data_IF_875225919942
#
_entry.id   IF_875225919942
#
_cell.length_a   1.000
_cell.length_b   1.000
_cell.length_c   1.000
_cell.angle_alpha   90.00
_cell.angle_beta   90.00
_cell.angle_gamma   90.00
#
_symmetry.space_group_name_H-M   'P 1'
#
loop_
_entity.id
_entity.type
_entity.pdbx_description
1 polymer ?
#
# COMPACT_ATOMS: atom_id res chain seq x y z
N UNK A 1 -17.03 6.14 -12.05
CA UNK A 1 -16.32 6.74 -11.02
C UNK A 1 -16.82 5.80 -9.71
N UNK A 2 -15.80 5.29 -9.12
CA UNK A 2 -16.12 4.17 -8.18
C UNK A 2 -17.30 5.17 -6.70
N UNK A 3 -18.46 4.49 -6.33
CA UNK A 3 -19.24 5.33 -5.40
C UNK A 3 -18.69 5.42 -3.93
N UNK A 4 -18.46 6.28 -3.24
CA UNK A 4 -18.09 6.48 -2.05
C UNK A 4 -18.68 6.02 -0.94
N UNK A 5 -17.64 5.07 -0.31
CA UNK A 5 -18.34 3.85 1.10
C UNK A 5 -18.91 5.05 2.30
N UNK A 6 -19.21 4.53 3.09
CA UNK A 6 -19.89 5.49 3.91
C UNK A 6 -18.51 4.54 4.95
N UNK A 7 -18.28 5.22 6.24
CA UNK A 7 -17.53 4.97 7.21
C UNK A 7 -17.89 2.93 7.61
N UNK A 8 -18.77 3.09 7.65
CA UNK A 8 -19.33 1.56 8.31
C UNK A 8 -18.84 0.72 6.70
N UNK A 9 -19.05 0.94 5.65
CA UNK A 9 -19.24 0.26 4.37
C UNK A 9 -17.53 0.21 4.32
N UNK A 10 -16.79 1.32 4.51
CA UNK A 10 -15.20 1.14 4.87
C UNK A 10 -14.44 -0.01 5.62
N UNK A 11 -14.98 0.23 6.82
CA UNK A 11 -14.89 -0.63 7.63
C UNK A 11 -14.83 -2.53 7.42
N UNK A 12 -16.44 -2.60 6.59
CA UNK A 12 -16.28 -4.26 6.51
C UNK A 12 -16.01 -3.92 5.49
N UNK A 13 -15.55 -3.38 4.42
CA UNK A 13 -14.94 -3.79 3.61
C UNK A 13 -13.25 -4.31 3.60
N UNK A 14 -12.88 -3.09 4.54
CA UNK A 14 -11.49 -3.89 5.28
C UNK A 14 -11.14 -4.84 6.12
N UNK A 15 -12.15 -5.03 6.56
CA UNK A 15 -12.59 -6.53 7.73
C UNK A 15 -12.20 -7.41 6.56
N UNK A 16 -13.19 -7.55 5.61
CA UNK A 16 -13.28 -8.82 4.73
C UNK A 16 -11.86 -8.69 3.82
N UNK A 17 -11.30 -7.88 3.39
CA UNK A 17 -9.73 -8.12 2.78
C UNK A 17 -8.98 -8.29 4.07
N UNK A 18 -8.96 -7.99 5.23
CA UNK A 18 -7.91 -8.22 6.50
C UNK A 18 -8.17 -9.77 6.46
N UNK A 19 -9.43 -10.43 6.80
CA UNK A 19 -9.60 -11.93 6.29
C UNK A 19 -9.62 -12.87 5.66
N UNK A 20 -9.52 -12.43 4.14
CA UNK A 20 -9.31 -13.34 3.38
C UNK A 20 -8.43 -12.80 2.59
N UNK A 21 -7.80 -11.44 2.61
CA UNK A 21 -6.40 -11.59 1.88
C UNK A 21 -5.16 -12.71 1.90
N UNK A 22 -4.52 -13.30 1.17
CA UNK A 22 -3.56 -14.04 1.33
C UNK A 22 -2.42 -14.03 1.69
N UNK A 23 -2.29 -13.46 3.24
CA UNK A 23 -1.31 -12.42 3.80
C UNK A 23 0.09 -13.50 3.39
N UNK A 24 0.23 -14.43 4.10
CA UNK A 24 1.25 -15.74 3.99
C UNK A 24 2.03 -15.93 3.06
N UNK A 25 1.41 -15.90 2.00
CA UNK A 25 1.31 -16.54 0.67
C UNK A 25 2.00 -15.18 -0.29
N UNK A 26 1.21 -14.06 0.32
CA UNK A 26 2.38 -12.81 -0.97
C UNK A 26 3.30 -12.20 0.47
N UNK A 27 3.38 -12.37 1.16
CA UNK A 27 4.77 -12.02 2.33
C UNK A 27 5.88 -13.26 1.54
N UNK A 28 5.54 -14.73 1.58
CA UNK A 28 6.75 -15.65 0.87
C UNK A 28 7.14 -14.88 -0.66
N UNK A 29 5.90 -14.41 -1.35
CA UNK A 29 6.58 -14.26 -2.18
C UNK A 29 7.36 -12.98 -2.77
N UNK A 30 7.20 -12.28 -1.51
CA UNK A 30 7.94 -11.03 -1.86
C UNK A 30 9.58 -11.59 -1.44
N UNK A 31 9.38 -12.49 -0.28
CA UNK A 31 10.74 -12.91 0.17
C UNK A 31 11.55 -13.98 -0.79
N UNK A 32 10.71 -14.64 -1.62
CA UNK A 32 11.36 -14.93 -2.51
C UNK A 32 11.72 -14.82 -3.70
N UNK A 33 10.87 -13.59 -4.44
CA UNK A 33 11.11 -13.13 -5.67
C UNK A 33 12.06 -11.70 -5.44
N UNK A 34 11.94 -11.27 -4.07
CA UNK A 34 12.41 -9.51 -3.99
C UNK A 34 11.78 -8.94 -4.20
N UNK A 35 11.89 -7.60 -4.29
CA UNK A 35 11.25 -6.11 -4.80
C UNK A 35 12.73 -5.22 -5.26
N UNK A 36 11.96 -4.54 -6.41
CA UNK A 36 12.75 -3.39 -7.29
C UNK A 36 12.91 -1.88 -6.26
N UNK A 37 13.19 -1.55 -5.75
CA UNK A 37 13.01 -0.19 -5.62
C UNK A 37 13.25 1.49 -6.14
N UNK A 38 12.08 1.76 -7.09
CA UNK A 38 12.06 2.87 -8.28
C UNK A 38 12.16 3.90 -7.54
N UNK A 39 11.58 4.21 -6.82
CA UNK A 39 11.24 5.64 -5.88
C UNK A 39 11.65 5.18 -4.46
N UNK A 40 13.07 5.57 -4.24
CA UNK A 40 13.88 5.72 -2.89
C UNK A 40 13.03 6.92 -1.96
N UNK A 41 13.18 6.48 -0.69
CA UNK A 41 12.79 7.75 0.48
C UNK A 41 13.14 9.05 0.06
N UNK A 42 12.60 9.99 0.02
CA UNK A 42 12.87 11.71 -0.30
C UNK A 42 13.00 11.79 -1.67
N UNK A 43 12.73 10.63 -2.69
CA UNK A 43 12.67 10.76 -4.19
C UNK A 43 11.36 11.79 -4.37
N UNK A 44 11.42 12.42 -5.37
CA UNK A 44 10.55 13.47 -5.85
C UNK A 44 9.24 12.48 -7.27
N UNK A 45 8.49 12.76 -7.04
CA UNK A 45 7.45 11.71 -8.28
C UNK A 45 7.68 12.42 -9.87
N UNK A 46 7.93 12.04 -10.80
CA UNK A 46 8.35 12.52 -11.76
C UNK A 46 7.72 13.35 -12.54
N UNK A 47 6.03 13.12 -12.20
CA UNK A 47 5.33 14.10 -12.69
C UNK A 47 4.86 15.35 -12.04
N UNK A 48 4.30 14.96 -10.64
CA UNK A 48 4.20 15.75 -9.81
C UNK A 48 5.38 16.12 -8.86
N UNK A 49 5.87 17.52 -8.82
CA UNK A 49 7.03 18.28 -8.10
C UNK A 49 7.14 18.11 -6.57
N UNK A 50 5.15 18.27 -6.52
CA UNK A 50 5.22 18.63 -4.57
C UNK A 50 4.91 17.28 -4.22
N UNK A 51 5.20 16.04 -4.93
CA UNK A 51 5.16 14.34 -4.32
C UNK A 51 6.45 13.96 -3.70
N UNK A 52 6.81 13.63 -2.52
CA UNK A 52 7.78 13.17 -1.96
C UNK A 52 7.55 12.46 -1.85
N UNK A 53 8.19 11.35 -1.72
CA UNK A 53 7.93 10.03 -1.40
C UNK A 53 8.58 9.59 0.16
N UNK A 54 8.11 9.46 1.30
CA UNK A 54 8.21 9.30 2.36
C UNK A 54 9.17 7.80 3.09
N UNK A 55 8.92 6.90 2.62
CA UNK A 55 9.90 5.77 2.64
C UNK A 55 9.79 5.21 0.95
N UNK A 56 10.86 4.41 1.06
CA UNK A 56 11.04 3.35 -0.31
C UNK A 56 9.55 2.99 -0.79
N UNK A 57 9.67 2.88 -2.18
CA UNK A 57 8.84 2.64 -3.16
C UNK A 57 9.16 1.90 -4.09
N UNK A 58 8.50 0.91 -4.67
CA UNK A 58 8.75 0.37 -5.58
C UNK A 58 7.46 -0.89 -6.19
N UNK A 59 8.09 -1.68 -6.42
CA UNK A 59 7.57 -3.23 -7.09
C UNK A 59 7.83 -4.35 -6.52
N UNK A 60 7.11 -5.76 -6.05
CA UNK A 60 7.19 -7.09 -6.15
C UNK A 60 7.55 -7.66 -7.81
N UNK A 61 8.94 -8.23 -7.51
CA UNK A 61 9.73 -8.54 -8.75
C UNK A 61 8.89 -9.71 -9.03
N UNK A 62 8.47 -9.99 -10.48
CA UNK A 62 7.92 -10.73 -11.12
C UNK A 62 7.09 -11.44 -11.36
N UNK A 63 5.72 -10.03 -10.75
CA UNK A 63 4.43 -9.91 -10.55
C UNK A 63 3.61 -8.62 -11.39
N UNK A 64 2.39 -9.46 -11.73
CA UNK A 64 1.27 -8.54 -12.37
C UNK A 64 0.15 -8.36 -12.16
N UNK A 65 -0.22 -7.34 -12.08
CA UNK A 65 -1.49 -7.14 -11.70
C UNK A 65 -2.60 -6.83 -12.56
N UNK A 66 -4.00 -6.39 -12.42
CA UNK A 66 -5.01 -6.53 -13.20
C UNK A 66 -4.71 -5.27 -14.51
N UNK A 67 -3.56 -4.46 -14.22
CA UNK A 67 -3.62 -3.56 -14.85
C UNK A 67 -2.06 -3.80 -16.40
N UNK A 68 -1.38 -4.48 -15.92
CA UNK A 68 -0.59 -5.14 -16.46
C UNK A 68 0.89 -4.82 -15.81
N UNK A 69 0.74 -4.20 -14.82
CA UNK A 69 2.03 -3.57 -14.40
C UNK A 69 2.30 -4.58 -12.83
N UNK A 70 3.28 -4.46 -12.41
CA UNK A 70 3.94 -5.26 -11.12
C UNK A 70 3.14 -4.66 -9.84
N UNK A 71 3.38 -5.20 -8.91
CA UNK A 71 2.49 -5.21 -8.00
C UNK A 71 3.24 -4.03 -6.32
N UNK A 72 2.64 -3.05 -6.46
CA UNK A 72 3.23 -1.96 -5.67
C UNK A 72 3.57 -2.82 -4.14
N UNK A 73 4.76 -1.75 -4.18
CA UNK A 73 4.94 -2.35 -2.84
C UNK A 73 5.83 -1.23 -1.56
N UNK A 74 5.56 -0.45 -0.97
CA UNK A 74 6.36 0.01 0.32
C UNK A 74 7.31 -0.76 1.70
N UNK A 75 8.65 -0.47 1.37
CA UNK A 75 9.45 -0.89 1.97
C UNK A 75 9.83 0.23 3.33
N UNK A 76 9.55 -0.94 4.20
CA UNK A 76 9.95 0.27 5.41
C UNK A 76 11.11 -0.38 5.80
N UNK A 77 11.56 0.11 6.94
CA UNK A 77 13.02 -0.09 7.88
C UNK A 77 13.09 -1.16 9.45
N UNK A 78 11.58 -1.51 9.05
CA UNK A 78 11.36 -2.76 10.33
C UNK A 78 11.36 -4.13 9.75
N UNK A 79 11.39 -5.15 10.57
CA UNK A 79 11.55 -6.64 10.21
C UNK A 79 9.93 -7.04 10.72
N UNK A 80 9.10 -6.81 10.73
CA UNK A 80 7.57 -7.74 10.95
C UNK A 80 6.91 -8.07 9.44
N UNK A 81 7.97 -8.15 8.42
CA UNK A 81 7.28 -8.41 7.44
C UNK A 81 6.14 -7.63 6.58
N UNK A 82 5.15 -9.08 5.70
CA UNK A 82 3.56 -7.87 5.23
C UNK A 82 3.24 -7.51 6.58
N UNK A 83 2.91 -6.35 6.81
CA UNK A 83 2.41 -5.94 7.73
C UNK A 83 0.64 -5.06 7.64
N UNK A 84 0.63 -5.18 6.45
CA UNK A 84 -0.50 -4.52 5.86
C UNK A 84 -0.24 -4.02 4.27
N UNK A 85 -1.82 -3.48 3.38
CA UNK A 85 -1.71 -2.41 2.64
C UNK A 85 -2.66 -1.73 2.61
N UNK A 86 -2.63 -1.15 1.51
CA UNK A 86 -3.49 -0.22 1.48
C UNK A 86 -4.24 0.06 -0.24
N UNK A 87 -5.33 0.40 -0.14
CA UNK A 87 -6.39 -0.02 -1.12
C UNK A 87 -6.36 1.23 -1.75
N UNK A 88 -5.83 1.91 -2.72
CA UNK A 88 -5.68 2.90 -3.62
C UNK A 88 -7.15 3.16 -4.39
N UNK A 89 -7.45 4.54 -4.79
CA UNK A 89 -8.32 4.79 -5.99
C UNK A 89 -7.92 6.05 -6.16
N UNK A 90 -7.59 5.50 -7.59
CA UNK A 90 -7.28 7.09 -8.02
C UNK A 90 -7.74 7.66 -9.16
N UNK A 91 -8.58 8.60 -8.55
CA UNK A 91 -9.80 9.59 -9.41
C UNK A 91 -9.58 9.95 -10.57
N UNK A 92 -8.07 10.09 -10.92
CA UNK A 92 -7.78 10.89 -12.48
C UNK A 92 -7.84 9.36 -13.41
N UNK A 93 -7.33 8.03 -12.91
CA UNK A 93 -7.53 6.95 -13.85
C UNK A 93 -8.80 6.48 -13.51
N UNK A 94 -9.44 6.63 -12.81
CA UNK A 94 -10.36 5.58 -12.21
C UNK A 94 -10.06 4.32 -11.93
N UNK A 95 -9.33 3.63 -11.43
CA UNK A 95 -8.59 2.53 -11.14
C UNK A 95 -7.95 2.81 -9.40
N UNK A 96 -8.65 1.07 -9.25
CA UNK A 96 -8.07 0.56 -7.76
C UNK A 96 -6.73 0.09 -7.87
N UNK A 97 -5.99 0.05 -6.55
CA UNK A 97 -4.99 -1.18 -6.61
C UNK A 97 -4.50 -1.17 -5.46
N UNK A 98 -4.09 -2.40 -5.06
CA UNK A 98 -3.30 -2.57 -3.47
C UNK A 98 -1.63 -2.19 -3.91
N UNK A 99 -1.06 -1.84 -2.98
CA UNK A 99 -0.24 -1.36 -2.30
C UNK A 99 0.32 -1.71 -1.26
N UNK A 100 1.24 -3.10 -1.67
CA UNK A 100 2.03 -3.71 -0.33
C UNK A 100 2.24 -2.38 0.79
N UNK A 101 2.72 -3.07 2.02
CA UNK A 101 3.64 -2.67 2.80
C UNK A 101 3.99 -3.38 3.74
N UNK A 102 5.69 -3.93 3.23
CA UNK A 102 6.70 -4.35 3.44
C UNK A 102 7.43 -4.63 4.88
N UNK A 103 7.91 -4.78 5.44
CA UNK A 103 9.01 -3.97 6.86
C UNK A 103 8.87 -2.71 6.92
N UNK A 104 7.25 -2.25 7.64
CA UNK A 104 6.92 -1.09 7.71
C UNK A 104 6.95 -1.15 9.24
N UNK A 105 7.75 0.29 10.11
CA UNK A 105 7.10 0.31 11.13
C UNK A 105 6.01 0.81 11.27
N UNK A 106 5.45 0.95 12.75
CA UNK A 106 4.36 1.71 13.08
C UNK A 106 4.29 3.41 12.69
N UNK A 107 5.56 3.87 12.54
CA UNK A 107 5.52 5.63 12.20
C UNK A 107 5.45 5.31 10.56
N UNK A 108 5.80 4.48 9.95
CA UNK A 108 6.33 3.92 8.48
C UNK A 108 5.03 3.81 8.40
N UNK A 109 3.76 2.93 8.69
CA UNK A 109 2.73 2.92 8.18
C UNK A 109 1.89 4.25 8.07
N UNK A 110 1.31 4.88 9.31
CA UNK A 110 1.31 6.19 9.14
C UNK A 110 1.71 7.33 8.30
N UNK A 111 2.34 7.23 7.70
CA UNK A 111 3.85 8.36 6.83
C UNK A 111 2.66 7.72 5.40
N UNK A 112 3.23 6.37 5.24
CA UNK A 112 2.57 5.77 3.56
C UNK A 112 1.16 6.51 3.76
N UNK A 113 0.08 6.51 5.05
CA UNK A 113 -1.46 6.66 4.55
C UNK A 113 -1.44 7.95 4.53
N UNK A 114 -0.98 9.03 5.42
CA UNK A 114 -0.61 9.96 4.66
C UNK A 114 -0.14 10.72 3.91
N UNK A 115 0.62 10.10 3.71
CA UNK A 115 1.38 10.56 2.21
C UNK A 115 0.08 10.18 0.81
N UNK A 116 -0.74 9.01 1.14
CA UNK A 116 -1.44 8.35 -0.44
C UNK A 116 -2.55 9.07 0.14
N UNK A 117 -3.20 9.64 1.18
CA UNK A 117 -4.32 10.67 1.24
C UNK A 117 -4.32 12.33 1.78
N UNK A 118 -2.61 12.84 1.57
CA UNK A 118 -2.90 13.96 1.48
C UNK A 118 -3.64 14.95 0.56
N UNK A 119 -3.87 14.73 -0.71
CA UNK A 119 -4.69 14.86 -1.56
C UNK A 119 -6.01 14.39 -1.82
N UNK A 120 -7.15 14.38 -1.37
CA UNK A 120 -8.41 13.54 -1.79
C UNK A 120 -9.09 14.00 -3.03
N UNK A 121 -8.65 14.75 -4.09
CA UNK A 121 -8.96 15.36 -5.12
C UNK A 121 -7.89 14.20 -6.26
N UNK A 122 -6.67 13.56 -5.92
CA UNK A 122 -5.81 12.67 -6.38
C UNK A 122 -5.90 11.23 -6.25
N UNK A 123 -5.91 11.11 -4.74
CA UNK A 123 -6.37 9.70 -4.81
C UNK A 123 -6.56 9.39 -2.95
N UNK A 124 -7.65 8.51 -2.95
CA UNK A 124 -7.57 7.96 -2.03
C UNK A 124 -7.06 6.44 -1.87
N UNK A 125 -6.99 6.21 -0.01
CA UNK A 125 -6.51 5.39 0.06
C UNK A 125 -7.22 4.29 1.69
N UNK A 126 -7.20 3.22 1.39
CA UNK A 126 -7.66 3.02 2.80
C UNK A 126 -6.66 1.53 3.00
N UNK A 127 -6.35 1.87 4.81
CA UNK A 127 -5.63 1.20 5.05
C UNK A 127 -6.07 0.25 5.84
N UNK A 128 -5.40 -1.45 5.22
CA UNK A 128 -6.07 -2.27 6.06
C UNK A 128 -4.46 -3.21 6.55
N UNK A 129 -4.69 -3.67 7.85
CA UNK A 129 -3.65 -3.71 8.70
C UNK A 129 -3.58 -5.30 8.56
N UNK A 130 -2.95 -5.74 8.72
CA UNK A 130 -2.87 -7.60 8.79
C UNK A 130 -3.55 -8.25 10.32
N UNK A 131 -3.31 -7.63 11.05
CA UNK A 131 -3.46 -8.03 12.28
C UNK A 131 -3.60 -6.86 13.17
N UNK A 132 -4.50 -6.48 14.54
CA UNK A 132 -4.25 -5.32 15.10
C UNK A 132 -2.81 -5.04 15.36
N UNK A 133 -2.96 -3.94 16.11
CA UNK A 133 -1.48 -3.05 15.85
C UNK A 133 -0.57 -3.48 16.55
N UNK A 134 -1.23 -4.02 17.62
CA UNK A 134 -0.60 -4.57 19.18
C UNK A 134 0.03 -5.75 18.96
N UNK A 135 0.01 -6.87 17.83
CA UNK A 135 0.46 -8.14 17.30
C UNK A 135 1.00 -7.60 16.00
N UNK A 136 1.29 -7.08 15.50
CA UNK A 136 2.39 -7.06 14.57
C UNK A 136 3.87 -6.20 14.51
N UNK A 137 4.23 -5.77 15.83
CA UNK A 137 5.41 -5.30 16.28
C UNK A 137 5.48 -5.73 17.50
#
# INVERSE_FOLDING_TARGET
MPAFLSRDERAAFAEMIRRHFAWERWERLIEENGYTIDRPLHSVHPVHADIIYPIDYGYVNDTVATDGAEIDVFVGTGGAGLVGLIVTTDYRKGDQEFKLMYNCTPVEVYLVNGFINFNPLLMDGMLVLRRPMHTLW
#
